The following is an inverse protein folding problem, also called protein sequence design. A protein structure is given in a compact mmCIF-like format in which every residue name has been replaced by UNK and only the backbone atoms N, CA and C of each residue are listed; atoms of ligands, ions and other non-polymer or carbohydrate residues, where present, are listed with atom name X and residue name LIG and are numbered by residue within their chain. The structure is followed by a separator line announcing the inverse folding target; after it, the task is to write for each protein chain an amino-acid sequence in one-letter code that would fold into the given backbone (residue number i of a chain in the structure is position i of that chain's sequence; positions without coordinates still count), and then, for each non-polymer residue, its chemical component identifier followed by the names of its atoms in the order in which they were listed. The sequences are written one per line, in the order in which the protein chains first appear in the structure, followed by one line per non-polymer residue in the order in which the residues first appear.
data_IF_764125708317
#
_entry.id   IF_764125708317
#
_cell.length_a   1.000
_cell.length_b   1.000
_cell.length_c   1.000
_cell.angle_alpha   90.00
_cell.angle_beta   90.00
_cell.angle_gamma   90.00
#
_symmetry.space_group_name_H-M   'P 1'
#
loop_
_entity.id
_entity.type
_entity.pdbx_description
1 polymer ?
#
# COMPACT_ATOMS: atom_id res chain seq x y z
N UNK A 1 54.72 -3.28 37.44
CA UNK A 1 54.37 -2.55 36.80
C UNK A 1 53.21 -2.50 35.78
N UNK A 2 52.04 -2.14 35.77
CA UNK A 2 50.73 -2.64 35.50
C UNK A 2 50.29 -2.26 34.27
N UNK A 3 49.36 -2.57 33.20
CA UNK A 3 48.61 -2.11 32.92
C UNK A 3 47.11 -3.24 32.03
N UNK A 4 46.39 -3.25 33.02
CA UNK A 4 44.97 -3.84 32.28
C UNK A 4 44.39 -3.05 31.59
N UNK A 5 43.90 -3.28 30.14
CA UNK A 5 43.61 -2.41 29.50
C UNK A 5 41.91 -2.62 29.45
N UNK A 6 41.21 -1.87 30.11
CA UNK A 6 39.70 -1.60 29.96
C UNK A 6 39.25 -1.81 29.10
N UNK A 7 38.01 -2.75 28.28
CA UNK A 7 37.62 -2.18 26.76
C UNK A 7 36.20 -1.19 27.61
N UNK A 8 36.40 0.54 27.09
CA UNK A 8 35.63 0.87 27.23
C UNK A 8 34.30 0.90 26.57
N UNK A 9 33.32 0.48 26.80
CA UNK A 9 31.84 -0.05 26.21
C UNK A 9 31.73 1.81 25.80
N UNK A 10 31.78 1.93 23.88
CA UNK A 10 31.15 3.55 23.69
C UNK A 10 29.97 3.19 23.56
N UNK A 11 29.16 4.78 24.16
CA UNK A 11 27.38 4.35 23.78
C UNK A 11 27.08 4.59 22.96
N UNK A 12 26.27 3.80 22.24
CA UNK A 12 25.19 3.85 21.09
C UNK A 12 25.09 5.89 20.77
N UNK A 13 25.27 5.96 19.37
CA UNK A 13 24.49 7.51 19.41
C UNK A 13 23.67 7.86 20.04
N UNK A 14 22.97 8.80 20.05
CA UNK A 14 21.57 9.29 20.72
C UNK A 14 20.65 8.75 19.16
N UNK A 15 19.80 8.40 19.26
CA UNK A 15 18.53 7.67 18.56
C UNK A 15 17.87 9.09 17.58
N UNK A 16 18.22 9.59 16.67
CA UNK A 16 17.42 10.57 16.14
C UNK A 16 15.93 9.98 16.25
N UNK A 17 14.98 11.14 16.44
CA UNK A 17 13.67 10.68 16.32
C UNK A 17 13.03 9.72 15.18
N UNK A 18 13.54 10.58 13.82
CA UNK A 18 12.95 10.07 12.52
C UNK A 18 13.42 8.38 12.01
N UNK A 19 15.00 8.00 13.36
CA UNK A 19 15.32 6.97 12.51
C UNK A 19 14.57 5.82 13.32
N UNK A 20 14.12 5.94 14.87
CA UNK A 20 13.27 4.92 15.76
C UNK A 20 11.89 5.19 14.56
N UNK A 21 11.33 6.23 14.40
CA UNK A 21 9.81 5.38 13.80
C UNK A 21 10.19 4.72 12.74
N UNK A 22 10.84 4.93 11.70
CA UNK A 22 11.27 4.74 10.23
C UNK A 22 11.82 3.02 10.48
N UNK A 23 12.76 3.12 11.47
CA UNK A 23 13.14 1.20 12.12
C UNK A 23 12.23 0.79 12.17
N UNK A 24 10.84 1.03 13.32
CA UNK A 24 9.68 0.32 13.51
C UNK A 24 8.76 -0.34 12.32
N UNK A 25 8.95 1.49 11.75
CA UNK A 25 7.76 1.14 10.16
C UNK A 25 8.71 -0.04 9.32
N UNK A 26 10.09 -0.40 9.00
CA UNK A 26 10.76 -1.16 8.44
C UNK A 26 10.45 -2.80 8.82
N UNK A 27 10.67 -2.43 10.15
CA UNK A 27 10.54 -3.79 10.92
C UNK A 27 9.26 -4.66 11.32
N UNK A 28 7.88 -3.71 10.76
CA UNK A 28 6.48 -3.99 10.75
C UNK A 28 6.56 -4.78 9.33
N UNK A 29 7.05 -3.54 8.69
CA UNK A 29 7.27 -4.19 6.80
C UNK A 29 7.82 -5.65 6.30
N UNK A 30 8.89 -6.08 7.42
CA UNK A 30 9.39 -7.19 6.99
C UNK A 30 8.13 -8.65 7.59
N UNK A 31 7.71 -8.36 9.07
CA UNK A 31 7.05 -9.25 9.89
C UNK A 31 5.90 -9.42 8.94
N UNK A 32 5.25 -8.26 8.34
CA UNK A 32 3.91 -8.44 7.69
C UNK A 32 4.15 -9.57 6.80
N UNK A 33 5.32 -8.70 6.09
CA UNK A 33 5.14 -9.46 4.31
C UNK A 33 5.85 -11.21 4.70
N UNK A 34 6.79 -11.26 5.75
CA UNK A 34 6.96 -12.33 5.82
C UNK A 34 6.55 -13.45 6.62
N UNK A 35 5.93 -13.12 7.66
CA UNK A 35 4.97 -13.80 8.41
C UNK A 35 3.65 -13.47 8.55
N UNK A 36 2.90 -12.26 7.67
CA UNK A 36 1.81 -12.01 8.60
C UNK A 36 1.14 -10.85 9.60
N UNK A 37 -0.08 -10.61 9.14
CA UNK A 37 -0.43 -9.99 10.40
C UNK A 37 -0.61 -10.49 12.01
N UNK A 38 -0.62 -11.63 11.88
CA UNK A 38 -0.77 -12.47 13.57
C UNK A 38 0.44 -12.92 14.09
N UNK A 39 1.59 -12.62 13.09
CA UNK A 39 2.86 -12.60 13.61
C UNK A 39 3.25 -11.40 14.20
N UNK A 40 2.84 -10.49 13.72
CA UNK A 40 2.99 -8.64 14.61
C UNK A 40 2.52 -8.36 15.49
N UNK A 41 3.56 -8.14 16.21
CA UNK A 41 3.12 -7.90 17.72
C UNK A 41 4.04 -6.49 18.20
N UNK A 42 3.56 -5.81 19.18
CA UNK A 42 4.94 -4.12 19.38
C UNK A 42 6.10 -5.15 19.85
N UNK A 43 6.22 -6.19 20.73
CA UNK A 43 7.56 -7.35 20.92
C UNK A 43 8.32 -7.86 19.70
N UNK A 44 7.67 -8.28 19.12
CA UNK A 44 8.16 -8.91 17.78
C UNK A 44 9.11 -7.57 16.97
N UNK A 45 7.94 -6.51 16.28
CA UNK A 45 8.18 -5.42 15.70
C UNK A 45 9.88 -4.81 16.83
N UNK A 46 9.87 -4.61 18.20
CA UNK A 46 11.10 -4.03 18.87
C UNK A 46 12.41 -5.09 18.57
N UNK A 47 11.99 -5.99 18.82
CA UNK A 47 13.04 -7.25 18.69
C UNK A 47 13.73 -6.93 17.23
N UNK A 48 12.89 -6.86 16.36
CA UNK A 48 13.41 -6.75 14.76
C UNK A 48 13.65 -5.71 14.50
N UNK A 49 13.57 -4.61 14.92
CA UNK A 49 14.03 -3.14 14.87
C UNK A 49 15.44 -2.77 15.86
N UNK A 50 15.58 -4.04 16.85
CA UNK A 50 16.65 -3.65 17.50
C UNK A 50 16.79 -2.36 18.85
N UNK A 51 15.33 -2.45 18.83
CA UNK A 51 15.07 -1.21 19.96
C UNK A 51 14.85 -2.10 21.17
N UNK A 52 14.44 -1.06 22.01
CA UNK A 52 13.37 -1.22 23.33
C UNK A 52 12.13 -1.81 23.32
N UNK A 53 11.78 -2.97 24.19
CA UNK A 53 10.30 -3.51 24.15
C UNK A 53 9.15 -2.05 24.45
N UNK A 54 9.85 -1.20 25.37
CA UNK A 54 9.19 -0.03 25.33
C UNK A 54 8.67 0.81 24.41
N UNK A 55 9.73 0.94 23.46
CA UNK A 55 9.97 1.91 22.34
C UNK A 55 8.52 1.97 21.49
N UNK A 56 8.08 0.91 20.97
CA UNK A 56 7.09 1.34 19.85
C UNK A 56 5.17 1.72 20.59
N UNK A 57 5.76 1.22 22.22
CA UNK A 57 4.24 1.96 22.45
C UNK A 57 4.32 3.12 23.03
N UNK A 58 5.52 3.34 23.17
CA UNK A 58 5.57 5.16 23.54
C UNK A 58 5.93 5.96 22.41
N UNK A 59 6.13 5.40 21.54
CA UNK A 59 6.09 6.65 19.71
C UNK A 59 4.91 6.32 19.35
N UNK A 60 3.77 5.15 19.26
CA UNK A 60 2.43 5.18 18.61
C UNK A 60 1.66 4.43 19.20
N UNK A 61 1.67 4.48 21.29
CA UNK A 61 1.11 4.17 21.94
C UNK A 61 0.56 2.81 21.96
N UNK A 62 -0.22 2.43 20.39
CA UNK A 62 -0.29 0.66 20.84
C UNK A 62 0.13 -0.06 19.64
N UNK A 63 -0.64 -1.10 19.55
CA UNK A 63 -0.68 -2.10 18.34
C UNK A 63 -0.73 -1.26 16.88
N UNK A 64 -2.26 -0.50 17.70
CA UNK A 64 -3.36 -0.19 16.51
C UNK A 64 -3.10 1.12 15.87
N UNK A 65 -1.85 1.64 16.62
CA UNK A 65 -1.58 2.93 16.31
C UNK A 65 -0.04 3.07 14.80
N UNK A 66 0.48 1.53 15.55
CA UNK A 66 1.95 1.57 14.62
C UNK A 66 1.46 0.53 13.15
N UNK A 67 0.57 0.01 13.45
CA UNK A 67 -0.42 -0.60 11.78
C UNK A 67 -0.75 0.38 11.27
N UNK A 68 -1.64 1.43 11.84
CA UNK A 68 -2.03 2.39 10.97
C UNK A 68 -0.90 3.26 10.89
N UNK A 69 0.02 3.77 11.37
CA UNK A 69 1.19 4.58 10.77
C UNK A 69 2.42 3.63 9.59
N UNK A 70 2.08 2.35 10.03
CA UNK A 70 2.60 1.40 8.60
C UNK A 70 1.52 1.43 7.91
N UNK A 71 0.29 1.32 7.72
CA UNK A 71 -0.68 1.64 6.67
C UNK A 71 -0.41 2.69 5.81
N UNK A 72 -0.32 3.95 6.59
CA UNK A 72 0.27 5.20 6.15
C UNK A 72 1.45 5.20 4.73
N UNK A 73 2.34 4.38 5.54
CA UNK A 73 3.39 4.26 4.47
C UNK A 73 3.43 3.63 3.10
N UNK A 74 2.45 2.03 3.56
CA UNK A 74 1.69 1.29 2.30
C UNK A 74 0.86 2.37 1.22
N UNK A 75 -0.02 3.01 2.25
CA UNK A 75 -0.42 4.10 1.00
C UNK A 75 0.67 5.25 0.12
N UNK A 76 1.54 5.59 0.94
CA UNK A 76 2.44 6.63 -0.10
C UNK A 76 2.68 5.64 -0.98
N UNK A 77 3.64 4.70 -0.72
CA UNK A 77 4.26 3.81 -1.37
C UNK A 77 3.84 3.42 -2.50
N UNK A 78 2.10 3.26 -2.31
CA UNK A 78 1.34 2.80 -3.36
C UNK A 78 0.83 4.02 -4.27
N UNK A 79 0.92 4.71 -3.64
CA UNK A 79 0.71 6.30 -4.51
C UNK A 79 1.78 6.78 -5.11
N UNK A 80 3.04 6.40 -5.24
CA UNK A 80 4.13 6.82 -5.90
C UNK A 80 4.19 5.96 -7.13
N UNK A 81 4.21 4.08 -6.57
CA UNK A 81 3.87 3.57 -7.71
C UNK A 81 2.93 3.98 -8.74
N UNK A 82 1.93 4.10 -8.66
CA UNK A 82 0.48 4.61 -9.67
C UNK A 82 1.17 6.01 -9.84
N UNK A 83 1.92 6.79 -9.41
CA UNK A 83 1.85 8.09 -9.95
C UNK A 83 3.39 8.23 -10.79
N UNK A 84 4.45 7.08 -11.18
CA UNK A 84 5.12 6.70 -11.28
C UNK A 84 4.79 6.22 -12.98
N UNK A 85 3.67 5.35 -12.86
CA UNK A 85 3.19 4.70 -14.26
C UNK A 85 2.86 5.31 -15.05
N UNK A 86 1.66 6.48 -14.02
CA UNK A 86 0.88 7.41 -14.63
C UNK A 86 1.80 8.00 -15.47
N UNK A 87 2.85 8.80 -15.28
CA UNK A 87 3.77 9.52 -16.00
C UNK A 87 4.90 8.93 -16.72
N UNK A 88 4.69 7.28 -16.86
CA UNK A 88 5.42 6.49 -17.77
C UNK A 88 4.52 6.62 -19.01
N UNK A 89 2.82 6.95 -18.63
CA UNK A 89 1.78 6.59 -19.79
C UNK A 89 1.79 7.74 -21.03
N UNK A 90 2.22 8.90 -20.36
CA UNK A 90 2.20 10.15 -21.12
C UNK A 90 1.15 10.73 -21.12
N UNK A 91 0.26 11.20 -22.18
CA UNK A 91 -0.78 12.36 -22.14
C UNK A 91 -2.06 11.53 -22.61
N UNK A 92 -1.99 10.15 -23.07
CA UNK A 92 -3.40 9.89 -22.95
C UNK A 92 -4.23 9.14 -22.34
N UNK A 93 -5.21 10.10 -21.83
CA UNK A 93 -6.18 9.92 -20.34
C UNK A 93 -6.50 8.40 -20.18
N UNK A 94 -6.83 7.56 -21.06
CA UNK A 94 -7.30 5.96 -21.18
C UNK A 94 -5.84 5.15 -20.92
N UNK A 95 -4.69 5.60 -21.49
CA UNK A 95 -3.36 5.00 -21.10
C UNK A 95 -2.98 5.24 -19.25
N UNK A 96 -3.16 6.68 -18.65
CA UNK A 96 -3.02 7.24 -17.43
C UNK A 96 -4.02 6.04 -16.89
N UNK A 97 -4.65 5.87 -16.98
CA UNK A 97 -6.47 4.84 -16.19
C UNK A 97 -5.96 3.44 -15.92
N UNK A 98 -5.31 3.31 -17.57
CA UNK A 98 -4.63 1.69 -17.48
C UNK A 98 -3.56 1.40 -16.75
N UNK A 99 -2.33 2.38 -16.45
CA UNK A 99 -1.53 2.27 -15.80
C UNK A 99 -1.65 2.75 -14.23
N UNK A 100 -2.83 3.20 -13.65
CA UNK A 100 -3.00 3.18 -12.67
C UNK A 100 -3.02 1.71 -12.30
N UNK A 101 -4.84 1.36 -12.99
CA UNK A 101 -5.13 0.30 -12.33
C UNK A 101 -3.89 -0.90 -12.23
N UNK A 102 -3.11 -1.23 -13.29
CA UNK A 102 -2.07 -2.08 -13.21
C UNK A 102 -0.56 -1.51 -12.27
N UNK A 103 -0.70 -0.27 -12.16
CA UNK A 103 0.10 -0.66 -10.34
C UNK A 103 -0.42 -0.75 -9.30
N UNK A 104 -2.01 -0.33 -9.27
CA UNK A 104 -2.68 -1.20 -8.32
C UNK A 104 -2.60 -2.42 -7.80
N UNK A 105 -3.15 -3.66 -8.93
CA UNK A 105 -2.66 -4.82 -9.20
C UNK A 105 -1.45 -5.35 -8.71
N UNK A 106 -0.64 -4.84 -10.01
CA UNK A 106 0.73 -4.78 -9.77
C UNK A 106 1.68 -4.82 -8.04
N UNK A 107 1.07 -3.88 -7.30
CA UNK A 107 0.93 -3.91 -6.24
C UNK A 107 0.62 -4.83 -4.86
N UNK A 108 -0.86 -5.05 -5.24
CA UNK A 108 -1.44 -6.04 -4.59
C UNK A 108 -0.55 -7.50 -4.76
N UNK A 109 -0.27 -7.72 -5.58
CA UNK A 109 0.71 -9.06 -6.31
C UNK A 109 2.37 -9.06 -5.44
N UNK A 110 2.82 -7.80 -5.44
CA UNK A 110 4.34 -7.71 -5.04
C UNK A 110 3.88 -7.45 -3.54
N UNK A 111 3.11 -7.38 -3.16
CA UNK A 111 3.56 -6.58 -1.95
C UNK A 111 1.96 -7.33 -0.79
N UNK A 112 1.71 -8.54 -1.04
CA UNK A 112 0.12 -9.22 -0.72
C UNK A 112 -0.38 -8.99 0.79
N UNK A 113 0.49 -9.11 1.29
CA UNK A 113 0.39 -8.94 3.08
C UNK A 113 0.36 -7.78 3.37
N UNK A 114 1.01 -6.47 2.89
CA UNK A 114 0.81 -5.36 3.33
C UNK A 114 -0.73 -4.89 2.28
N UNK A 115 -1.00 -5.11 1.61
CA UNK A 115 -2.10 -4.72 0.49
C UNK A 115 -3.58 -5.29 0.99
N UNK A 116 -3.23 -6.48 1.85
CA UNK A 116 -4.34 -6.70 2.93
C UNK A 116 -4.26 -6.04 4.01
N UNK A 117 -3.18 -5.56 4.41
CA UNK A 117 -3.40 -4.82 6.34
C UNK A 117 -4.54 -3.69 6.05
N UNK A 118 -4.23 -2.71 4.64
CA UNK A 118 -4.96 -1.21 4.53
C UNK A 118 -6.05 -1.47 4.22
N UNK A 119 -6.82 -2.62 4.39
CA UNK A 119 -8.35 -3.01 4.05
C UNK A 119 -8.71 -3.76 5.49
N UNK A 120 -7.96 -4.46 6.05
CA UNK A 120 -8.27 -5.03 7.67
C UNK A 120 -8.74 -3.65 8.87
N UNK A 121 -10.30 -3.27 8.58
CA UNK A 121 -10.59 -2.04 9.38
C UNK A 121 -10.59 -2.48 11.06
N UNK A 122 -10.30 -3.65 11.10
CA UNK A 122 -10.40 -3.86 12.70
C UNK A 122 -8.97 -4.15 13.76
N UNK A 123 -7.87 -4.15 12.28
CA UNK A 123 -6.48 -4.18 13.09
C UNK A 123 -6.12 -2.47 12.98
N UNK A 124 -6.74 -1.36 12.63
CA UNK A 124 -6.44 -0.20 12.13
C UNK A 124 -6.90 0.92 13.13
N UNK A 125 -6.27 1.81 13.82
CA UNK A 125 -6.81 2.86 14.17
C UNK A 125 -7.07 3.99 12.91
N UNK A 126 -8.02 3.96 12.79
CA UNK A 126 -8.83 4.98 11.89
C UNK A 126 -9.02 6.98 12.14
N UNK A 127 -8.18 6.98 13.62
CA UNK A 127 -8.42 8.22 13.97
C UNK A 127 -7.29 8.87 13.76
N UNK A 128 -6.30 8.17 13.11
CA UNK A 128 -4.28 8.45 13.04
C UNK A 128 -5.00 9.23 11.57
N UNK A 129 -4.79 10.67 11.94
CA UNK A 129 -4.83 11.34 10.64
C UNK A 129 -3.56 11.54 9.41
N UNK A 130 -2.42 10.62 10.02
CA UNK A 130 -1.42 10.14 8.89
C UNK A 130 -1.91 9.33 8.28
N UNK A 131 -2.69 8.14 8.63
CA UNK A 131 -3.30 7.09 7.60
C UNK A 131 -4.46 7.62 6.95
N UNK A 132 -5.13 8.72 6.99
CA UNK A 132 -6.34 8.99 6.84
C UNK A 132 -5.93 9.86 5.62
N UNK A 133 -4.78 11.04 5.93
CA UNK A 133 -4.23 11.49 4.62
C UNK A 133 -3.91 10.82 3.39
N UNK A 134 -3.09 10.20 3.96
CA UNK A 134 -2.32 8.93 2.68
C UNK A 134 -3.33 8.15 1.97
N UNK A 135 -4.41 7.89 2.48
CA UNK A 135 -5.23 7.19 1.97
C UNK A 135 -6.49 7.97 1.19
N UNK A 136 -6.33 9.24 1.47
CA UNK A 136 -7.40 10.36 0.79
C UNK A 136 -6.43 10.45 -0.35
N UNK A 137 -5.05 10.88 -0.52
CA UNK A 137 -4.34 11.50 -1.21
C UNK A 137 -4.06 10.05 -2.36
N UNK A 138 -4.20 8.86 -1.85
CA UNK A 138 -4.04 8.09 -2.84
C UNK A 138 -5.16 7.45 -3.44
N UNK A 139 -6.13 7.92 -3.01
CA UNK A 139 -7.80 7.96 -3.60
C UNK A 139 -7.82 8.77 -4.94
N UNK A 140 -7.44 10.29 -4.02
CA UNK A 140 -7.22 11.48 -5.14
C UNK A 140 -6.63 11.57 -6.47
N UNK A 141 -5.92 10.51 -6.42
CA UNK A 141 -5.31 9.43 -7.81
C UNK A 141 -6.00 9.39 -9.19
N UNK A 142 -7.17 8.74 -8.64
CA UNK A 142 -8.13 8.22 -9.16
C UNK A 142 -9.00 8.76 -9.45
N UNK A 143 -9.10 9.96 -8.70
CA UNK A 143 -10.12 10.73 -9.28
C UNK A 143 -9.86 11.79 -9.97
N UNK A 144 -8.77 12.11 -9.76
CA UNK A 144 -8.19 12.91 -10.62
C UNK A 144 -7.70 12.56 -12.38
N UNK A 145 -7.88 11.19 -12.27
CA UNK A 145 -7.57 10.73 -14.01
C UNK A 145 -9.19 10.23 -14.12
N UNK A 146 -10.05 9.97 -13.30
CA UNK A 146 -11.22 9.83 -13.58
C UNK A 146 -12.07 10.94 -14.23
N UNK A 147 -11.59 12.48 -13.91
CA UNK A 147 -12.09 13.35 -14.27
C UNK A 147 -11.77 13.95 -15.52
N UNK A 148 -10.46 13.31 -15.69
CA UNK A 148 -9.13 14.25 -17.12
C UNK A 148 -10.47 13.46 -18.15
N UNK A 149 -10.81 12.46 -18.09
CA UNK A 149 -11.80 11.38 -18.71
C UNK A 149 -13.11 11.71 -18.73
N UNK A 150 -13.43 12.80 -18.03
CA UNK A 150 -15.16 13.01 -18.23
C UNK A 150 -15.25 14.45 -17.52
N UNK A 151 -14.68 15.67 -18.72
CA UNK A 151 -14.38 16.87 -17.97
C UNK A 151 -15.69 17.88 -18.08
N UNK A 152 -16.93 17.12 -18.32
CA UNK A 152 -18.18 17.82 -17.96
C UNK A 152 -18.95 17.01 -17.07
N UNK A 153 -18.72 15.77 -16.60
CA UNK A 153 -18.93 15.32 -15.18
C UNK A 153 -19.20 16.01 -13.67
N UNK A 154 -19.94 16.36 -13.42
CA UNK A 154 -19.80 16.60 -11.74
C UNK A 154 -19.05 15.77 -11.01
N UNK A 155 -18.95 16.33 -10.20
CA UNK A 155 -17.74 15.30 -8.81
C UNK A 155 -18.99 14.10 -7.85
N UNK A 156 -20.11 14.07 -8.27
CA UNK A 156 -21.10 12.57 -7.65
C UNK A 156 -20.57 11.97 -8.67
N UNK A 157 -20.62 12.15 -10.29
CA UNK A 157 -20.66 11.25 -11.06
C UNK A 157 -19.13 10.98 -11.12
N UNK A 158 -18.12 11.68 -11.17
CA UNK A 158 -16.99 10.85 -10.89
C UNK A 158 -16.38 10.11 -10.12
N UNK A 159 -16.99 10.56 -8.67
CA UNK A 159 -16.68 9.84 -7.18
C UNK A 159 -17.36 8.32 -8.12
N UNK A 160 -18.51 8.35 -8.70
CA UNK A 160 -19.09 7.07 -8.54
C UNK A 160 -18.49 6.18 -9.66
N UNK A 161 -17.82 6.60 -10.54
CA UNK A 161 -16.61 6.02 -11.77
C UNK A 161 -15.86 5.65 -10.95
N UNK A 162 -15.17 6.82 -10.10
CA UNK A 162 -14.00 6.24 -9.72
C UNK A 162 -13.97 4.79 -8.31
N UNK A 163 -15.21 5.24 -8.13
CA UNK A 163 -15.37 3.78 -7.02
C UNK A 163 -15.78 2.60 -7.96
N UNK A 164 -16.30 2.50 -9.30
CA UNK A 164 -16.93 1.26 -10.06
C UNK A 164 -15.23 0.84 -10.26
N UNK A 165 -14.02 1.84 -11.18
CA UNK A 165 -12.84 1.54 -11.55
C UNK A 165 -11.79 1.05 -10.79
N UNK A 166 -11.88 1.31 -9.12
CA UNK A 166 -11.59 0.88 -8.01
C UNK A 166 -12.27 -0.31 -8.19
N UNK A 167 -13.27 -0.29 -7.26
CA UNK A 167 -14.17 -1.90 -7.21
C UNK A 167 -13.24 -3.07 -7.80
N UNK A 168 -13.66 -2.71 -9.86
CA UNK A 168 -12.94 -3.84 -10.15
C UNK A 168 -12.21 -4.30 -10.42
N UNK A 169 -10.87 -3.36 -10.53
CA UNK A 169 -9.31 -4.01 -10.18
C UNK A 169 -9.16 -4.27 -8.21
N UNK A 170 -9.50 -3.45 -7.16
CA UNK A 170 -9.84 -4.38 -6.07
C UNK A 170 -10.07 -5.76 -5.92
N UNK A 171 -11.57 -5.86 -6.65
CA UNK A 171 -12.42 -7.28 -6.88
C UNK A 171 -11.48 -8.26 -7.49
N UNK A 172 -11.08 -8.07 -8.17
CA UNK A 172 -9.80 -8.69 -9.11
C UNK A 172 -8.60 -9.06 -8.13
N UNK A 173 -8.08 -7.96 -7.88
CA UNK A 173 -6.58 -8.86 -6.66
C UNK A 173 -7.37 -9.44 -5.41
N UNK A 174 -8.33 -8.64 -4.96
CA UNK A 174 -8.63 -9.24 -3.88
C UNK A 174 -9.02 -11.32 -4.39
N UNK A 175 -9.88 -11.62 -5.08
CA UNK A 175 -9.74 -12.71 -5.42
C UNK A 175 -8.88 -13.62 -6.33
N UNK A 176 -8.02 -12.73 -6.40
CA UNK A 176 -6.42 -13.84 -6.72
C UNK A 176 -5.81 -14.22 -5.28
N UNK A 177 -5.52 -13.52 -4.50
CA UNK A 177 -4.95 -13.35 -3.27
C UNK A 177 -5.41 -14.57 -2.84
N UNK A 178 -7.09 -14.48 -2.32
CA UNK A 178 -7.69 -15.46 -2.02
C UNK A 178 -7.25 -16.98 -2.61
N UNK A 179 -6.98 -16.74 -3.83
CA UNK A 179 -6.68 -18.45 -4.75
C UNK A 179 -7.96 -18.87 -5.04
N UNK A 180 -8.87 -18.02 -5.55
CA UNK A 180 -9.80 -17.76 -6.45
C UNK A 180 -10.29 -18.43 -7.94
N UNK A 181 -8.84 -17.95 -8.21
CA UNK A 181 -8.77 -18.22 -9.72
C UNK A 181 -7.45 -19.68 -9.63
N UNK A 182 -7.36 -20.51 -8.79
CA UNK A 182 -6.50 -21.53 -8.52
C UNK A 182 -6.32 -22.46 -10.11
N UNK A 183 -7.37 -22.54 -10.50
CA UNK A 183 -7.14 -22.98 -11.89
C UNK A 183 -6.40 -21.98 -12.87
N UNK A 184 -7.04 -21.16 -13.28
CA UNK A 184 -5.99 -19.97 -14.05
C UNK A 184 -4.77 -20.01 -13.69
N UNK A 185 -4.23 -19.96 -12.23
CA UNK A 185 -2.79 -20.51 -11.80
C UNK A 185 -2.16 -21.43 -12.25
N UNK A 186 -2.65 -22.18 -12.48
CA UNK A 186 -2.14 -23.43 -13.32
C UNK A 186 -1.56 -23.13 -14.63
N UNK A 187 -1.79 -22.88 -15.05
CA UNK A 187 -1.89 -22.74 -16.90
C UNK A 187 -0.06 -22.19 -16.90
N UNK A 188 1.00 -22.43 -16.16
CA UNK A 188 2.12 -21.19 -16.08
C UNK A 188 2.15 -19.68 -16.74
N UNK A 189 0.90 -18.94 -16.59
CA UNK A 189 0.90 -18.09 -17.19
C UNK A 189 1.55 -16.84 -16.18
N UNK A 190 2.18 -16.23 -16.05
CA UNK A 190 2.96 -14.95 -14.88
C UNK A 190 1.18 -14.50 -14.20
N UNK A 191 1.30 -14.26 -13.25
CA UNK A 191 -0.12 -13.41 -12.91
C UNK A 191 -0.08 -12.18 -13.52
N UNK A 192 0.65 -11.30 -13.90
CA UNK A 192 1.46 -10.06 -14.18
C UNK A 192 0.26 -9.90 -15.66
N UNK A 193 0.49 -10.90 -16.54
CA UNK A 193 0.04 -11.11 -17.87
C UNK A 193 -1.32 -11.04 -17.75
N UNK A 194 -2.40 -11.68 -16.75
CA UNK A 194 -3.63 -11.90 -16.48
C UNK A 194 -3.88 -10.44 -15.95
N UNK A 195 -3.11 -9.64 -15.16
CA UNK A 195 -3.45 -8.65 -14.40
C UNK A 195 -3.47 -7.59 -15.73
N UNK A 196 -2.59 -7.24 -16.40
CA UNK A 196 -2.33 -6.53 -17.67
C UNK A 196 -3.50 -6.61 -18.26
N UNK A 197 -3.92 -7.75 -18.70
CA UNK A 197 -5.46 -8.50 -19.97
C UNK A 197 -6.45 -8.04 -19.60
N UNK A 198 -6.50 -8.49 -18.14
CA UNK A 198 -7.77 -7.87 -17.18
C UNK A 198 -8.20 -6.33 -17.11
N UNK A 199 -7.17 -5.30 -16.72
CA UNK A 199 -6.70 -4.26 -16.88
C UNK A 199 -7.23 -3.76 -18.14
N UNK A 200 -6.82 -4.73 -18.99
CA UNK A 200 -7.33 -3.77 -20.55
C UNK A 200 -8.89 -4.23 -20.62
N UNK A 201 -9.22 -5.51 -20.84
CA UNK A 201 -10.79 -6.24 -20.69
C UNK A 201 -11.26 -5.18 -19.87
N UNK A 202 -11.50 -4.71 -18.75
CA UNK A 202 -12.19 -3.73 -18.04
C UNK A 202 -12.27 -2.22 -18.67
N UNK A 203 -11.04 -1.49 -18.93
CA UNK A 203 -10.63 -0.51 -19.38
C UNK A 203 -11.63 -0.59 -20.61
N UNK A 204 -11.82 -1.94 -21.55
CA UNK A 204 -12.22 -1.53 -22.65
C UNK A 204 -14.09 -1.64 -22.83
N UNK A 205 -14.22 -2.53 -21.68
CA UNK A 205 -15.49 -2.06 -20.88
C UNK A 205 -16.29 -1.35 -20.26
N UNK A 206 -15.76 -0.20 -19.70
CA UNK A 206 -15.82 1.13 -19.45
C UNK A 206 -15.96 2.52 -19.76
N UNK A 207 -15.13 2.21 -20.82
CA UNK A 207 -14.67 2.87 -21.89
C UNK A 207 -16.07 3.61 -22.54
N UNK A 208 -16.93 3.09 -22.94
CA UNK A 208 -18.31 3.24 -23.47
C UNK A 208 -18.84 4.27 -22.34
N UNK A 209 -19.08 3.86 -20.76
CA UNK A 209 -19.42 4.79 -20.03
C UNK A 209 -18.77 6.19 -19.91
N UNK A 210 -17.83 6.07 -20.04
CA UNK A 210 -17.02 7.48 -19.51
C UNK A 210 -17.25 8.66 -21.46
N UNK A 211 -17.83 7.62 -22.12
CA UNK A 211 -18.14 8.66 -23.57
C UNK A 211 -19.64 9.39 -23.12
N UNK A 212 -20.24 10.58 -23.31
CA UNK A 212 -21.19 11.60 -23.20
C UNK A 212 -22.34 10.68 -24.47
N UNK A 213 -23.47 10.39 -23.40
CA UNK A 213 -24.22 9.86 -24.69
C UNK A 213 -24.44 10.87 -25.78
#
# INVERSE_FOLDING_TARGET
MSVNRVIAHQPKPPYHHGDLARALLDAADKIIEEEGLEAFTLRSCARQAGVSHAAPAHHFKDRAGLLSAYAASIFRDLTAHIQQLIQEAGEDDYARLHALGLAYIRFALQRPNAFSLVFRCEALDKNVEELKEASDDCFQVLIDVVQALMPQANKETVLLYSMLAWSTVHGFATLWLEGNFAKVRQSNVEPSVYADRLAQQILALIKPAFVPL
#
